data_IF_420730701248
#
_entry.id   IF_420730701248
#
_cell.length_a   1.000
_cell.length_b   1.000
_cell.length_c   1.000
_cell.angle_alpha   90.00
_cell.angle_beta   90.00
_cell.angle_gamma   90.00
#
_symmetry.space_group_name_H-M   'P 1'
#
loop_
_entity.id
_entity.type
_entity.pdbx_description
1 polymer ?
#
# COMPACT_ATOMS: atom_id res chain seq x y z
N UNK A 1 -11.90 8.83 -25.60
CA UNK A 1 -12.14 7.56 -25.46
C UNK A 1 -10.65 7.06 -25.44
N UNK A 2 -10.77 5.96 -24.79
CA UNK A 2 -9.23 4.90 -24.80
C UNK A 2 -9.61 3.74 -25.62
N UNK A 3 -8.92 3.28 -26.68
CA UNK A 3 -9.04 2.11 -27.41
C UNK A 3 -8.02 0.82 -26.97
N UNK A 4 -8.69 -0.49 -27.40
CA UNK A 4 -8.15 -1.65 -27.45
C UNK A 4 -8.44 -2.12 -28.91
N UNK A 5 -7.07 -2.95 -29.59
CA UNK A 5 -7.24 -3.09 -30.79
C UNK A 5 -6.86 -4.75 -30.97
N UNK A 6 -7.36 -5.28 -32.28
CA UNK A 6 -7.34 -6.56 -32.41
C UNK A 6 -5.62 -6.55 -32.97
N UNK A 7 -5.73 -8.13 -31.89
CA UNK A 7 -3.31 -7.85 -32.55
C UNK A 7 -2.98 -7.98 -33.86
N UNK A 8 -3.76 -8.83 -34.74
CA UNK A 8 -4.24 -8.89 -35.78
C UNK A 8 -3.76 -7.84 -36.68
N UNK A 9 -5.02 -7.02 -36.49
CA UNK A 9 -5.28 -5.73 -37.25
C UNK A 9 -5.53 -4.29 -36.66
N UNK A 10 -4.82 -3.58 -36.57
CA UNK A 10 -5.29 -2.34 -35.74
C UNK A 10 -6.33 -1.25 -36.06
N UNK A 11 -6.98 -1.60 -36.89
CA UNK A 11 -8.34 -1.32 -37.61
C UNK A 11 -9.31 -1.81 -37.01
N UNK A 12 -9.47 -3.29 -36.31
CA UNK A 12 -10.33 -3.70 -35.79
C UNK A 12 -10.03 -3.33 -34.36
N UNK A 13 -11.05 -2.17 -33.90
CA UNK A 13 -11.79 -2.10 -32.55
C UNK A 13 -11.96 -3.06 -31.70
N UNK A 14 -11.79 -3.25 -30.42
CA UNK A 14 -12.32 -4.62 -29.72
C UNK A 14 -13.21 -4.38 -28.69
N UNK A 15 -12.28 -3.11 -27.87
CA UNK A 15 -12.90 -2.66 -27.13
C UNK A 15 -12.92 -0.99 -26.99
N UNK A 16 -13.46 -0.35 -26.49
CA UNK A 16 -13.65 1.21 -26.00
C UNK A 16 -14.12 1.78 -24.91
N UNK A 17 -13.26 2.44 -23.82
CA UNK A 17 -13.75 3.05 -22.71
C UNK A 17 -13.92 4.64 -22.87
N UNK A 18 -14.64 4.95 -21.98
CA UNK A 18 -14.74 6.32 -22.21
C UNK A 18 -15.31 6.84 -20.53
N UNK A 19 -14.58 7.95 -20.08
CA UNK A 19 -14.77 8.79 -18.66
C UNK A 19 -15.46 9.36 -18.96
N UNK A 20 -16.96 9.24 -18.02
CA UNK A 20 -17.93 10.43 -18.75
C UNK A 20 -18.07 11.65 -17.03
N UNK A 21 -18.12 12.81 -17.32
CA UNK A 21 -17.91 13.78 -16.76
C UNK A 21 -19.07 13.56 -15.20
N UNK A 22 -18.02 13.47 -14.20
CA UNK A 22 -19.30 13.33 -13.26
C UNK A 22 -20.17 12.15 -13.02
N UNK A 23 -19.64 11.30 -13.68
CA UNK A 23 -20.79 9.76 -13.62
C UNK A 23 -20.24 8.67 -13.81
N UNK A 24 -19.47 8.59 -13.91
CA UNK A 24 -18.46 7.52 -14.13
C UNK A 24 -17.64 6.94 -15.40
N UNK A 25 -17.93 5.45 -15.56
CA UNK A 25 -17.32 5.19 -16.86
C UNK A 25 -17.84 4.20 -17.78
N UNK A 26 -17.95 4.79 -19.41
CA UNK A 26 -18.42 3.32 -20.37
C UNK A 26 -17.44 2.66 -20.52
N UNK A 27 -17.83 1.20 -20.91
CA UNK A 27 -17.01 0.47 -21.35
C UNK A 27 -17.77 -0.26 -22.70
N UNK A 28 -17.56 -0.11 -23.60
CA UNK A 28 -18.08 -0.87 -24.87
C UNK A 28 -16.94 -2.38 -25.25
N UNK A 29 -17.39 -3.27 -25.08
CA UNK A 29 -16.72 -4.60 -26.12
C UNK A 29 -17.43 -5.09 -26.99
N UNK A 30 -16.85 -5.53 -28.19
CA UNK A 30 -17.54 -6.31 -29.28
C UNK A 30 -17.35 -7.46 -28.97
N UNK A 31 -16.69 -8.63 -28.21
CA UNK A 31 -16.82 -9.74 -27.39
C UNK A 31 -16.72 -9.92 -25.90
N UNK A 32 -17.85 -11.60 -25.84
CA UNK A 32 -18.45 -11.40 -24.38
C UNK A 32 -16.81 -11.86 -23.78
N UNK A 33 -15.96 -11.16 -23.51
CA UNK A 33 -14.84 -11.67 -22.34
C UNK A 33 -15.42 -11.57 -20.91
N UNK A 34 -16.02 -11.58 -20.66
CA UNK A 34 -16.58 -11.57 -18.91
C UNK A 34 -17.77 -12.32 -18.64
N UNK A 35 -17.65 -13.46 -19.50
CA UNK A 35 -18.61 -14.67 -19.16
C UNK A 35 -18.35 -15.51 -17.58
N UNK A 36 -19.04 -15.78 -17.45
CA UNK A 36 -18.17 -16.85 -16.14
C UNK A 36 -17.23 -17.87 -16.83
N UNK A 37 -17.63 -18.46 -18.18
CA UNK A 37 -16.65 -19.40 -18.45
C UNK A 37 -15.40 -19.20 -19.07
N UNK A 38 -15.36 -17.86 -19.64
CA UNK A 38 -13.83 -17.70 -20.69
C UNK A 38 -12.99 -16.99 -19.27
N UNK A 39 -13.87 -15.92 -17.93
CA UNK A 39 -13.10 -15.59 -16.57
C UNK A 39 -12.44 -17.07 -16.32
N UNK A 40 -13.15 -18.19 -16.10
CA UNK A 40 -12.54 -19.08 -15.51
C UNK A 40 -11.93 -20.14 -15.91
N UNK A 41 -11.62 -20.10 -17.31
CA UNK A 41 -11.09 -20.79 -18.33
C UNK A 41 -9.81 -19.85 -18.05
N UNK A 42 -9.79 -18.35 -18.00
CA UNK A 42 -8.28 -17.60 -17.81
C UNK A 42 -7.28 -18.08 -16.78
N UNK A 43 -8.27 -18.37 -15.23
CA UNK A 43 -7.92 -18.59 -13.92
C UNK A 43 -7.20 -20.34 -13.91
N UNK A 44 -8.01 -20.83 -14.66
CA UNK A 44 -7.72 -22.57 -14.68
C UNK A 44 -6.68 -22.81 -15.53
N UNK A 45 -5.64 -22.21 -16.76
CA UNK A 45 -5.32 -22.69 -17.79
C UNK A 45 -3.36 -22.49 -17.15
N UNK A 46 -3.13 -22.85 -15.81
CA UNK A 46 -1.88 -22.86 -15.94
C UNK A 46 -1.26 -24.37 -16.79
N UNK A 47 -0.74 -23.80 -17.50
CA UNK A 47 -0.09 -24.71 -18.54
C UNK A 47 -0.08 -24.92 -20.18
N UNK A 48 -0.80 -23.52 -20.53
CA UNK A 48 -0.72 -23.74 -22.07
C UNK A 48 -0.06 -22.73 -22.69
N UNK A 49 0.14 -22.69 -23.61
CA UNK A 49 1.09 -21.94 -24.47
C UNK A 49 0.62 -20.50 -24.98
N UNK A 50 -0.70 -20.31 -24.53
CA UNK A 50 -1.79 -19.50 -24.33
C UNK A 50 -1.79 -19.05 -23.33
N UNK A 51 -1.36 -17.30 -23.17
CA UNK A 51 -1.84 -16.90 -21.69
C UNK A 51 -3.16 -16.35 -21.48
N UNK A 52 -4.64 -16.95 -21.12
CA UNK A 52 -5.50 -16.39 -21.21
C UNK A 52 -5.44 -15.05 -19.99
N UNK A 53 -5.71 -13.86 -19.88
CA UNK A 53 -5.65 -12.97 -18.69
C UNK A 53 -7.02 -12.15 -19.08
N UNK A 54 -8.04 -12.69 -19.29
CA UNK A 54 -9.20 -11.80 -19.12
C UNK A 54 -10.07 -11.52 -17.71
N UNK A 55 -9.10 -12.39 -16.90
CA UNK A 55 -9.90 -12.17 -15.54
C UNK A 55 -9.38 -10.66 -15.25
N UNK A 56 -7.68 -10.52 -15.52
CA UNK A 56 -6.84 -9.17 -15.31
C UNK A 56 -7.94 -7.88 -16.19
N UNK A 57 -8.62 -8.06 -16.88
CA UNK A 57 -9.19 -7.07 -17.27
C UNK A 57 -10.70 -7.26 -16.70
N UNK A 58 -11.31 -8.02 -16.39
CA UNK A 58 -12.14 -7.63 -15.46
C UNK A 58 -11.63 -6.98 -14.03
N UNK A 59 -10.88 -7.64 -13.38
CA UNK A 59 -10.18 -7.07 -11.88
C UNK A 59 -9.99 -5.22 -12.44
N UNK A 60 -9.80 -5.17 -13.54
CA UNK A 60 -8.66 -3.55 -13.98
C UNK A 60 -10.30 -2.60 -14.13
N UNK A 61 -11.57 -3.31 -14.63
CA UNK A 61 -12.28 -2.76 -14.79
C UNK A 61 -13.44 -2.18 -13.55
N UNK A 62 -13.26 -3.65 -13.09
CA UNK A 62 -13.95 -3.06 -11.43
C UNK A 62 -12.80 -2.53 -10.55
N UNK A 63 -11.57 -2.05 -10.75
CA UNK A 63 -10.76 -0.75 -10.11
C UNK A 63 -11.20 0.22 -10.43
N UNK A 64 -11.68 0.23 -11.79
CA UNK A 64 -12.04 1.83 -12.61
C UNK A 64 -13.51 2.44 -11.73
N UNK A 65 -14.70 1.33 -11.88
CA UNK A 65 -15.60 1.36 -11.27
C UNK A 65 -15.72 1.64 -9.88
N UNK A 66 -14.75 1.12 -9.24
CA UNK A 66 -14.80 1.40 -7.74
C UNK A 66 -13.05 1.73 -7.21
N UNK A 67 -12.87 3.17 -7.40
CA UNK A 67 -11.24 3.29 -6.99
C UNK A 67 -11.05 3.27 -5.57
N UNK A 68 -10.31 2.64 -5.54
CA UNK A 68 -9.83 2.29 -4.05
C UNK A 68 -9.16 3.48 -3.53
N UNK A 69 -10.42 3.81 -2.17
CA UNK A 69 -10.19 4.83 -1.37
C UNK A 69 -8.48 4.54 -1.03
N UNK A 70 -7.78 6.01 -0.56
CA UNK A 70 -6.84 5.75 0.08
C UNK A 70 -6.83 6.54 0.81
N UNK A 71 -6.64 6.18 2.53
CA UNK A 71 -7.09 7.04 3.60
C UNK A 71 -5.30 8.18 4.08
N UNK A 72 -4.90 8.79 4.36
CA UNK A 72 -3.97 9.51 4.98
C UNK A 72 -3.82 8.73 6.31
N UNK A 73 -2.52 8.36 6.29
CA UNK A 73 -2.18 7.80 7.60
C UNK A 73 -2.18 8.62 9.02
N UNK A 74 -2.30 9.93 9.03
CA UNK A 74 -2.74 10.40 9.92
C UNK A 74 -4.34 10.41 10.51
N UNK A 75 -5.21 9.65 9.73
CA UNK A 75 -6.31 9.89 9.97
C UNK A 75 -6.51 8.37 10.42
N UNK A 76 -5.74 7.34 9.68
CA UNK A 76 -5.60 5.95 10.26
C UNK A 76 -5.04 5.87 11.50
N UNK A 77 -3.94 6.99 11.98
CA UNK A 77 -3.73 6.88 13.24
C UNK A 77 -4.55 7.42 14.22
N UNK A 78 -5.48 8.15 13.96
CA UNK A 78 -6.47 8.73 15.04
C UNK A 78 -7.76 7.92 14.77
N UNK A 79 -8.31 6.73 14.14
CA UNK A 79 -8.93 5.82 14.67
C UNK A 79 -8.41 4.95 16.03
N UNK A 80 -9.09 5.47 16.79
CA UNK A 80 -8.08 4.41 18.12
C UNK A 80 -8.74 3.11 18.17
N UNK A 81 -10.03 2.59 17.59
CA UNK A 81 -10.64 1.22 17.31
C UNK A 81 -9.80 0.26 16.85
N UNK A 82 -10.01 -0.87 17.37
CA UNK A 82 -9.94 -2.10 16.17
C UNK A 82 -10.51 -2.65 15.33
N UNK A 83 -10.71 -3.28 13.97
CA UNK A 83 -11.57 -3.70 13.17
C UNK A 83 -12.21 -2.64 12.03
N UNK A 84 -11.73 -1.76 11.67
CA UNK A 84 -11.78 -0.66 11.05
C UNK A 84 -10.85 -0.96 9.50
N UNK A 85 -11.74 -0.80 8.61
CA UNK A 85 -10.66 -0.93 7.13
C UNK A 85 -10.63 0.29 6.41
N UNK A 86 -9.28 0.11 6.13
CA UNK A 86 -8.10 1.18 5.24
C UNK A 86 -7.63 0.36 4.22
N UNK A 87 -7.23 1.55 3.55
CA UNK A 87 -6.04 1.38 2.08
C UNK A 87 -5.48 2.56 2.63
N UNK A 88 -4.18 2.30 2.74
CA UNK A 88 -2.88 3.83 2.73
C UNK A 88 -2.03 3.28 1.35
N UNK A 89 -1.30 4.50 1.14
CA UNK A 89 0.13 4.65 0.24
C UNK A 89 1.00 5.09 0.88
N UNK A 90 2.13 4.92 0.82
CA UNK A 90 3.36 5.27 1.60
C UNK A 90 4.43 4.69 1.09
N UNK A 91 5.54 5.71 1.64
CA UNK A 91 7.26 5.05 1.21
C UNK A 91 7.65 3.92 2.59
N UNK A 92 8.23 2.75 2.57
CA UNK A 92 9.00 1.89 3.24
C UNK A 92 10.16 3.06 4.48
N UNK A 93 10.03 2.57 5.49
CA UNK A 93 11.01 3.62 6.13
C UNK A 93 11.59 2.55 7.07
N UNK A 94 11.07 1.27 7.27
CA UNK A 94 11.54 0.42 7.41
C UNK A 94 11.70 -0.91 6.75
N UNK A 95 13.29 -1.50 7.02
CA UNK A 95 13.28 -2.71 5.95
C UNK A 95 12.82 -4.22 6.81
N UNK A 96 12.02 -4.48 6.00
CA UNK A 96 10.96 -5.80 5.98
C UNK A 96 11.91 -7.16 5.47
N UNK A 97 12.57 -6.44 4.70
CA UNK A 97 13.44 -7.65 3.68
C UNK A 97 15.18 -7.95 4.56
N UNK A 98 15.33 -6.92 5.36
CA UNK A 98 16.68 -7.59 5.67
C UNK A 98 16.52 -8.03 7.20
N UNK A 99 14.96 -9.08 7.21
CA UNK A 99 14.79 -9.34 8.35
C UNK A 99 15.96 -10.77 8.63
N UNK A 100 16.26 -10.50 9.62
CA UNK A 100 17.31 -11.99 10.09
C UNK A 100 16.45 -13.27 10.62
N UNK A 101 16.35 -13.73 9.90
CA UNK A 101 15.35 -15.38 10.25
C UNK A 101 15.65 -15.67 11.77
N UNK A 102 16.74 -15.60 12.43
CA UNK A 102 17.31 -16.15 13.42
C UNK A 102 16.88 -15.09 14.76
N UNK A 103 16.04 -13.61 14.10
CA UNK A 103 15.92 -13.11 15.54
C UNK A 103 14.38 -12.93 15.47
N UNK A 104 13.50 -13.67 15.82
CA UNK A 104 12.19 -13.88 15.50
C UNK A 104 11.20 -12.69 15.83
N UNK A 105 11.50 -11.35 15.18
CA UNK A 105 10.85 -10.34 14.55
C UNK A 105 10.46 -10.82 13.19
N UNK A 106 8.89 -10.76 13.11
CA UNK A 106 8.05 -10.88 11.88
C UNK A 106 8.19 -10.41 11.12
N UNK A 107 7.86 -10.12 10.04
CA UNK A 107 7.82 -9.27 8.97
C UNK A 107 6.55 -7.83 9.41
N UNK A 108 7.38 -6.94 9.65
CA UNK A 108 6.44 -5.91 9.82
C UNK A 108 7.87 -4.70 8.77
N UNK A 109 6.66 -3.73 8.73
CA UNK A 109 7.65 -2.65 7.77
C UNK A 109 6.71 -1.58 8.28
N UNK A 110 7.19 -0.33 8.81
CA UNK A 110 6.66 1.07 8.28
C UNK A 110 6.84 1.20 7.34
N UNK A 111 5.33 2.29 7.27
CA UNK A 111 4.66 2.87 6.12
C UNK A 111 4.33 4.06 6.41
N UNK A 112 4.83 5.77 5.65
CA UNK A 112 5.02 6.47 6.09
C UNK A 112 4.68 7.44 5.08
N UNK A 113 3.02 8.59 4.58
CA UNK A 113 3.12 9.36 4.06
C UNK A 113 3.53 11.08 4.20
N UNK A 114 3.48 11.88 3.39
CA UNK A 114 3.39 13.38 4.24
C UNK A 114 2.57 13.95 5.80
N UNK A 115 1.58 12.92 5.88
CA UNK A 115 1.24 12.81 7.19
C UNK A 115 1.45 12.27 7.83
N UNK A 116 1.54 11.19 8.10
CA UNK A 116 2.12 10.13 9.49
C UNK A 116 2.62 8.96 8.60
N UNK A 117 3.12 8.35 10.07
CA UNK A 117 3.37 6.73 9.63
C UNK A 117 2.70 5.44 10.75
N UNK A 118 2.71 4.33 9.93
CA UNK A 118 2.04 3.67 10.66
C UNK A 118 2.75 2.09 10.59
N UNK A 119 2.40 1.37 11.35
CA UNK A 119 3.23 -0.19 11.40
C UNK A 119 2.18 -0.78 10.42
N UNK A 120 2.93 -1.81 10.00
CA UNK A 120 2.07 -2.92 9.25
C UNK A 120 2.29 -4.15 9.38
N UNK A 121 1.76 -5.52 9.62
CA UNK A 121 1.86 -5.92 10.05
C UNK A 121 1.05 -7.04 10.03
N UNK A 122 0.93 -8.47 9.64
CA UNK A 122 2.38 -9.34 9.11
C UNK A 122 2.69 -9.05 7.40
N UNK A 123 3.46 -8.63 6.90
CA UNK A 123 3.84 -8.38 5.87
C UNK A 123 4.89 -9.50 5.03
N UNK A 124 4.65 -10.20 4.23
CA UNK A 124 4.95 -10.95 3.28
C UNK A 124 5.83 -10.25 2.43
N UNK A 125 7.20 -10.96 1.49
CA UNK A 125 7.77 -10.47 0.18
C UNK A 125 8.96 -9.53 1.23
N UNK A 126 9.68 -8.82 -0.23
CA UNK A 126 10.79 -8.20 -0.58
C UNK A 126 10.32 -7.19 -0.62
N UNK A 127 10.12 -6.08 0.59
CA UNK A 127 10.05 -4.89 0.76
C UNK A 127 11.27 -4.29 1.20
N UNK A 128 11.73 -2.64 0.52
CA UNK A 128 12.80 -2.10 0.74
C UNK A 128 12.44 -0.63 0.83
N UNK A 129 13.03 -0.32 2.09
CA UNK A 129 13.43 1.17 2.24
C UNK A 129 13.37 1.70 0.88
N UNK A 130 12.39 2.99 1.18
CA UNK A 130 12.27 3.86 -0.24
C UNK A 130 10.96 3.26 -1.30
N UNK A 131 10.74 1.96 -1.53
CA UNK A 131 9.70 1.42 -2.10
C UNK A 131 8.23 1.89 -1.87
N UNK A 132 8.34 2.55 -2.38
CA UNK A 132 6.20 2.99 -2.69
C UNK A 132 5.02 2.04 -2.51
N UNK A 133 4.59 1.72 -2.08
CA UNK A 133 3.35 0.77 -1.55
C UNK A 133 1.98 1.18 -1.00
N UNK A 134 1.09 0.42 -1.57
CA UNK A 134 -0.48 0.59 -1.43
C UNK A 134 -0.68 -0.66 -0.68
N UNK A 135 -1.50 -0.39 1.23
CA UNK A 135 -1.40 -1.56 2.04
C UNK A 135 -3.00 -1.71 2.20
N UNK A 136 -3.32 -2.27 2.35
CA UNK A 136 -4.95 -2.45 2.76
C UNK A 136 -5.07 -3.70 3.96
N UNK A 137 -5.60 -3.06 5.00
CA UNK A 137 -5.78 -4.30 6.50
C UNK A 137 -6.66 -3.09 7.21
N UNK A 138 -6.69 -3.79 8.32
CA UNK A 138 -7.65 -3.46 9.78
C UNK A 138 -6.67 -2.83 10.88
N UNK A 139 -7.29 -1.84 10.95
CA UNK A 139 -6.37 -1.43 12.49
C UNK A 139 -6.61 -1.97 13.17
N UNK A 140 -5.42 -2.19 14.17
CA UNK A 140 -5.36 -3.31 15.36
C UNK A 140 -4.32 -2.35 15.85
N UNK A 141 -4.63 -2.93 17.14
CA UNK A 141 -3.56 -2.64 18.31
C UNK A 141 -2.28 -4.01 19.32
N UNK A 142 -1.00 -3.24 19.51
CA UNK A 142 -0.08 -4.42 19.76
C UNK A 142 1.12 -3.53 20.67
N UNK A 143 0.58 -4.36 21.80
CA UNK A 143 1.33 -3.52 22.85
C UNK A 143 1.84 -1.99 23.61
N UNK A 144 0.43 -1.86 22.87
CA UNK A 144 0.23 -0.19 22.67
C UNK A 144 0.37 0.71 21.70
N UNK A 145 1.09 0.14 20.81
CA UNK A 145 1.28 0.28 19.56
C UNK A 145 -0.01 0.59 18.40
N UNK A 146 -0.46 1.92 17.60
CA UNK A 146 -1.30 1.39 17.06
C UNK A 146 -0.75 0.80 15.48
N UNK A 147 -1.49 -0.50 14.72
CA UNK A 147 -0.77 -1.00 13.83
C UNK A 147 -2.04 -1.65 12.63
N UNK A 148 -1.75 -1.74 11.41
CA UNK A 148 -2.42 -1.93 10.42
C UNK A 148 -1.98 -3.41 9.81
N UNK A 149 -3.35 -4.81 10.22
CA UNK A 149 -3.21 -5.66 9.88
C UNK A 149 -3.24 -5.85 8.94
N UNK A 150 -2.55 -6.34 7.93
CA UNK A 150 -2.24 -6.36 6.88
C UNK A 150 -3.29 -6.97 5.87
N UNK A 151 -4.08 -7.12 4.44
CA UNK A 151 -4.86 -8.11 4.22
C UNK A 151 -4.49 -8.33 2.69
N UNK A 152 -3.65 -7.03 2.49
CA UNK A 152 -3.27 -6.57 0.77
C UNK A 152 -1.63 -5.89 0.76
N UNK A 153 -1.10 -6.18 0.66
CA UNK A 153 0.55 -5.59 -0.10
C UNK A 153 0.86 -5.25 -1.36
N UNK A 154 0.79 -3.90 -2.39
CA UNK A 154 0.94 -4.15 -3.61
C UNK A 154 2.08 -3.09 -3.53
N UNK A 155 3.72 -3.28 -4.13
CA UNK A 155 4.58 -2.61 -4.68
C UNK A 155 4.24 -1.98 -5.28
N UNK A 156 4.12 -0.31 -5.63
CA UNK A 156 3.67 0.29 -6.54
C UNK A 156 4.92 1.19 -7.46
N UNK A 157 6.34 0.67 -7.00
CA UNK A 157 7.30 1.31 -7.55
C UNK A 157 8.46 1.77 -6.53
N UNK A 158 9.09 2.37 -6.91
CA UNK A 158 10.35 3.29 -6.11
C UNK A 158 9.71 4.38 -5.91
N UNK A 159 9.71 4.86 -4.62
CA UNK A 159 9.49 6.32 -3.85
C UNK A 159 10.62 6.84 -4.01
N UNK A 160 10.45 8.33 -3.29
CA UNK A 160 11.81 9.32 -2.79
C UNK A 160 11.65 8.73 -1.26
N UNK A 161 12.78 8.83 -0.79
CA UNK A 161 13.13 8.33 0.47
C UNK A 161 12.59 9.25 1.79
N UNK A 162 12.30 8.99 2.44
CA UNK A 162 11.41 9.62 3.14
C UNK A 162 12.99 10.29 3.90
N UNK A 163 12.75 11.58 4.08
CA UNK A 163 13.92 12.19 5.12
C UNK A 163 13.35 12.77 6.35
N UNK A 164 14.46 11.95 7.22
CA UNK A 164 14.02 11.85 8.95
C UNK A 164 14.05 13.74 9.45
N UNK A 165 12.73 13.46 9.92
CA UNK A 165 12.27 14.73 10.70
C UNK A 165 13.13 15.39 11.99
N UNK A 166 13.55 16.07 12.35
CA UNK A 166 13.98 16.68 13.58
C UNK A 166 12.74 16.60 14.70
N UNK A 167 13.16 16.42 15.48
CA UNK A 167 12.20 16.02 16.53
C UNK A 167 12.66 16.57 18.26
N UNK A 168 12.20 16.95 19.02
CA UNK A 168 11.99 16.95 20.41
C UNK A 168 11.89 15.97 21.16
N UNK A 169 12.29 15.60 22.18
CA UNK A 169 11.78 14.50 23.50
C UNK A 169 10.56 14.63 23.55
N UNK A 170 9.50 16.40 23.78
CA UNK A 170 8.43 15.85 24.03
C UNK A 170 7.32 15.54 22.75
N UNK A 171 7.67 16.00 21.67
CA UNK A 171 7.09 15.20 20.81
C UNK A 171 7.30 13.59 20.55
N UNK A 172 8.49 13.38 20.84
CA UNK A 172 8.51 11.48 20.97
C UNK A 172 7.52 11.20 21.97
N UNK A 173 7.76 12.03 23.26
CA UNK A 173 6.88 11.12 24.81
C UNK A 173 5.28 12.33 24.57
N UNK A 174 5.14 12.36 23.86
CA UNK A 174 3.35 12.91 23.16
C UNK A 174 3.14 12.08 22.29
N UNK A 175 3.86 11.51 21.41
CA UNK A 175 2.95 10.09 20.53
C UNK A 175 3.11 10.73 19.62
N UNK A 176 3.21 12.14 18.99
CA UNK A 176 2.70 12.91 18.07
C UNK A 176 3.92 12.57 16.67
N UNK A 177 4.25 11.98 16.62
CA UNK A 177 5.48 11.12 16.12
C UNK A 177 5.57 9.37 15.89
N UNK A 178 4.31 8.90 16.33
CA UNK A 178 4.45 7.50 16.27
C UNK A 178 4.31 6.87 14.67
N UNK A 179 5.21 6.04 14.61
CA UNK A 179 5.49 5.19 13.24
C UNK A 179 6.24 6.00 11.83
N UNK A 180 6.57 7.07 12.43
CA UNK A 180 7.48 7.86 11.08
C UNK A 180 9.47 8.20 12.03
N UNK A 181 9.61 8.02 10.46
CA UNK A 181 11.00 8.18 10.27
C UNK A 181 11.76 9.57 11.14
N UNK A 182 12.45 9.62 12.36
CA UNK A 182 12.93 10.65 12.90
C UNK A 182 14.06 10.84 13.30
N UNK A 183 14.56 12.18 13.32
CA UNK A 183 15.97 12.67 14.22
C UNK A 183 15.96 13.09 15.72
N UNK A 184 16.56 12.25 16.10
CA UNK A 184 16.10 13.16 18.04
C UNK A 184 17.53 13.78 18.61
N UNK A 185 17.53 15.18 18.35
CA UNK A 185 18.76 15.93 18.89
C UNK A 185 18.87 15.79 20.89
N UNK A 186 19.41 14.91 21.44
CA UNK A 186 19.63 14.62 22.79
C UNK A 186 20.36 15.56 23.20
N UNK A 187 20.14 16.47 24.47
CA UNK A 187 20.82 17.35 24.80
C UNK A 187 21.21 16.36 26.03
N UNK A 188 22.66 15.65 26.16
CA UNK A 188 23.05 15.55 27.18
C UNK A 188 23.52 16.60 28.51
N UNK A 189 23.28 16.68 29.53
CA UNK A 189 23.10 17.43 30.62
C UNK A 189 24.36 16.44 31.75
N UNK A 190 25.70 16.64 31.50
CA UNK A 190 26.00 16.07 32.52
C UNK A 190 26.01 17.09 34.24
N UNK A 191 25.59 16.72 34.87
CA UNK A 191 25.13 17.45 35.90
C UNK A 191 26.71 16.87 36.87
N UNK A 192 27.39 17.52 36.31
CA UNK A 192 28.94 17.54 37.50
C UNK A 192 28.21 18.19 38.90
N UNK A 193 28.11 17.48 39.66
CA UNK A 193 27.99 17.38 41.25
C UNK A 193 29.58 17.36 41.91
N UNK A 194 30.03 18.39 41.47
CA UNK A 194 30.76 19.20 42.46
C UNK A 194 31.02 18.83 44.16
N UNK A 195 31.18 18.03 44.89
CA UNK A 195 31.01 17.53 46.01
C UNK A 195 32.27 18.55 46.65
N UNK A 196 32.01 19.60 47.08
CA UNK A 196 32.64 20.39 48.09
C UNK A 196 32.62 19.01 49.75
#
# INVERSE_FOLDING_TARGET
PKYAFAENDSRLMVMATEQLEGRGMVVVSGAAFMSNFEVQASISDNGSEKNYSNYKICENLLRLINPVQITPIAEVQAQTEDGYKYTIEGVVTSNASGYDKETAFFDCIYVQDETGGINCFPVAGDFKIGDRVRVSGTTSSYQGEHQLAVTDIVKLGEGEAVTPREVTSTQVNDGSVLGQLITLKAVSYTHLRAHE
#
